data_IF_746579109993
#
_entry.id   IF_746579109993
#
_cell.length_a   1.000
_cell.length_b   1.000
_cell.length_c   1.000
_cell.angle_alpha   90.00
_cell.angle_beta   90.00
_cell.angle_gamma   90.00
#
_symmetry.space_group_name_H-M   'P 1'
#
loop_
_entity.id
_entity.type
_entity.pdbx_description
1 polymer ?
#
# COMPACT_ATOMS: atom_id res chain seq x y z
N UNK A 1 -1.25 20.28 -31.84
CA UNK A 1 -1.79 20.19 -30.70
C UNK A 1 -1.85 18.71 -30.41
N UNK A 2 -0.96 18.58 -29.36
CA UNK A 2 -0.67 17.12 -28.69
C UNK A 2 -1.83 15.99 -28.53
N UNK A 3 -1.78 15.21 -28.85
CA UNK A 3 -3.06 14.71 -28.34
C UNK A 3 -2.51 13.74 -26.56
N UNK A 4 -4.00 14.41 -26.35
CA UNK A 4 -4.13 14.00 -24.69
C UNK A 4 -3.89 12.79 -24.08
N UNK A 5 -2.74 13.05 -23.61
CA UNK A 5 -2.49 11.90 -22.73
C UNK A 5 -3.37 11.08 -22.01
N UNK A 6 -3.43 9.33 -21.35
CA UNK A 6 -4.09 9.09 -20.37
C UNK A 6 -3.75 9.76 -19.27
N UNK A 7 -5.18 10.04 -17.95
CA UNK A 7 -5.01 10.50 -16.55
C UNK A 7 -3.55 9.81 -16.30
N UNK A 8 -3.61 8.69 -15.84
CA UNK A 8 -2.50 7.77 -15.33
C UNK A 8 -1.06 8.33 -15.87
N UNK A 9 -0.56 8.67 -17.19
CA UNK A 9 0.71 9.32 -17.22
C UNK A 9 0.50 10.87 -17.27
N UNK A 10 -0.03 11.45 -16.75
CA UNK A 10 -0.19 12.85 -16.37
C UNK A 10 -0.92 13.28 -15.10
N UNK A 11 -1.05 12.01 -13.94
CA UNK A 11 -1.42 12.58 -13.19
C UNK A 11 -0.57 13.44 -11.77
N UNK A 12 0.65 13.09 -12.12
CA UNK A 12 1.45 13.88 -11.07
C UNK A 12 1.78 15.29 -11.72
N UNK A 13 1.87 15.49 -13.17
CA UNK A 13 2.04 16.59 -13.50
C UNK A 13 0.52 17.81 -13.41
N UNK A 14 -0.42 16.88 -13.40
CA UNK A 14 -1.66 17.62 -12.90
C UNK A 14 -2.04 18.04 -11.82
N UNK A 15 -1.72 17.53 -10.81
CA UNK A 15 -1.67 17.71 -9.06
C UNK A 15 -0.39 18.84 -9.03
N UNK A 16 0.81 18.61 -9.83
CA UNK A 16 1.75 19.73 -9.01
C UNK A 16 1.23 21.07 -9.90
N UNK A 17 0.26 20.96 -10.65
CA UNK A 17 -0.67 22.27 -10.63
C UNK A 17 -1.30 22.65 -9.72
N UNK A 18 -2.05 22.00 -9.63
CA UNK A 18 -3.07 22.62 -8.22
C UNK A 18 -2.51 22.90 -7.08
N UNK A 19 -1.11 22.30 -7.09
CA UNK A 19 -0.38 22.29 -5.84
C UNK A 19 0.45 23.83 -5.73
N UNK A 20 0.83 24.49 -6.95
CA UNK A 20 1.23 25.54 -7.26
C UNK A 20 0.77 26.57 -7.29
N UNK A 21 -0.89 26.61 -7.41
CA UNK A 21 -2.11 27.58 -7.71
C UNK A 21 -2.12 27.94 -6.42
N UNK A 22 -1.42 29.10 -6.00
CA UNK A 22 -2.19 29.89 -4.46
C UNK A 22 -3.29 30.83 -4.19
N UNK A 23 -4.43 30.70 -5.49
CA UNK A 23 -6.00 30.79 -5.54
C UNK A 23 -6.57 29.75 -5.16
N UNK A 24 -5.96 28.42 -4.98
CA UNK A 24 -6.73 27.24 -4.44
C UNK A 24 -6.69 26.97 -2.68
N UNK A 25 -7.89 26.80 -2.37
CA UNK A 25 -8.12 26.66 -0.97
C UNK A 25 -7.27 25.16 -0.81
N UNK A 26 -6.55 25.65 0.60
CA UNK A 26 -6.09 23.50 0.81
C UNK A 26 -7.09 22.84 1.09
N UNK A 27 -8.28 23.19 1.24
CA UNK A 27 -9.64 21.85 1.63
C UNK A 27 -9.86 21.15 0.64
N UNK A 28 -9.71 22.44 -1.45
CA UNK A 28 -9.71 22.18 -2.34
C UNK A 28 -9.05 21.14 -2.35
N UNK A 29 -7.52 21.43 -2.39
CA UNK A 29 -6.14 20.77 -3.43
C UNK A 29 -6.15 19.66 -2.27
N UNK A 30 -6.82 19.45 -1.28
CA UNK A 30 -6.75 17.76 0.02
C UNK A 30 -8.16 17.20 -0.93
N UNK A 31 -9.11 17.56 -1.19
CA UNK A 31 -9.73 17.07 -1.62
C UNK A 31 -9.72 16.41 -3.75
N UNK A 32 -9.07 17.71 -3.90
CA UNK A 32 -8.60 16.65 -5.41
C UNK A 32 -7.43 15.77 -5.59
N UNK A 33 -6.78 15.95 -4.74
CA UNK A 33 -5.75 14.93 -4.13
C UNK A 33 -6.44 13.47 -3.72
N UNK A 34 -7.20 13.84 -2.78
CA UNK A 34 -8.24 12.27 -2.28
C UNK A 34 -8.64 11.75 -4.03
N UNK A 35 -9.37 12.37 -4.58
CA UNK A 35 -10.06 11.66 -5.94
C UNK A 35 -8.95 11.30 -7.22
N UNK A 36 -8.07 12.27 -6.82
CA UNK A 36 -6.68 11.72 -8.32
C UNK A 36 -6.41 10.50 -7.71
N UNK A 37 -5.80 10.65 -6.02
CA UNK A 37 -5.18 9.26 -6.08
C UNK A 37 -6.08 8.10 -5.59
N UNK A 38 -6.82 8.32 -4.84
CA UNK A 38 -8.16 6.88 -4.57
C UNK A 38 -8.91 6.79 -5.77
N UNK A 39 -9.13 7.22 -6.28
CA UNK A 39 -10.97 7.11 -6.89
C UNK A 39 -11.20 7.19 -8.20
N UNK A 40 -10.07 7.91 -8.62
CA UNK A 40 -9.61 8.52 -10.35
C UNK A 40 -9.50 6.76 -11.38
N UNK A 41 -10.46 6.74 -12.17
CA UNK A 41 -10.24 5.81 -13.32
C UNK A 41 -8.48 5.98 -14.17
N UNK A 42 -8.24 5.33 -14.17
CA UNK A 42 -6.48 5.15 -15.12
C UNK A 42 -6.93 6.05 -16.20
N UNK A 43 -7.52 5.70 -17.20
CA UNK A 43 -7.64 6.36 -18.50
C UNK A 43 -8.20 7.85 -19.03
N UNK A 44 -9.56 7.94 -17.78
CA UNK A 44 -9.75 9.23 -18.01
C UNK A 44 -10.06 10.12 -16.61
N UNK A 45 -9.66 9.41 -15.46
CA UNK A 45 -9.40 10.38 -14.07
C UNK A 45 -10.62 11.13 -13.50
N UNK A 46 -11.86 10.02 -14.01
CA UNK A 46 -13.18 10.05 -13.47
C UNK A 46 -13.01 9.57 -12.57
N UNK A 47 -13.80 10.36 -11.05
CA UNK A 47 -13.99 9.17 -9.88
C UNK A 47 -15.89 9.85 -9.71
N UNK A 48 -16.66 9.13 -8.46
CA UNK A 48 -17.28 8.42 -8.19
C UNK A 48 -18.07 8.63 -6.68
N UNK A 49 -17.03 9.28 -5.87
CA UNK A 49 -17.54 9.08 -4.67
C UNK A 49 -18.40 9.65 -4.28
N UNK A 50 -19.17 9.51 -2.83
CA UNK A 50 -19.82 10.62 -2.17
C UNK A 50 -19.28 11.21 -1.57
N UNK A 51 -20.20 13.14 -1.16
CA UNK A 51 -19.28 13.72 -0.25
C UNK A 51 -19.07 13.43 0.98
N UNK A 52 -19.99 12.22 1.62
CA UNK A 52 -19.79 11.81 2.53
C UNK A 52 -18.92 10.95 2.76
N UNK A 53 -18.66 10.14 1.58
CA UNK A 53 -17.32 9.38 1.32
C UNK A 53 -15.84 10.23 1.30
N UNK A 54 -15.94 11.21 0.76
CA UNK A 54 -14.55 11.78 0.24
C UNK A 54 -14.39 12.68 1.71
N UNK A 55 -15.80 12.92 2.72
CA UNK A 55 -15.65 14.14 4.10
C UNK A 55 -14.68 13.19 5.23
N UNK A 56 -15.52 11.66 4.94
CA UNK A 56 -14.98 10.68 6.44
C UNK A 56 -13.52 10.99 5.93
N UNK A 57 -12.93 10.29 4.55
CA UNK A 57 -11.40 9.93 4.23
C UNK A 57 -10.58 11.15 4.67
N UNK A 58 -11.51 12.15 4.26
CA UNK A 58 -10.18 13.50 4.75
C UNK A 58 -10.76 14.59 5.92
N UNK A 59 -11.35 13.96 6.63
CA UNK A 59 -11.67 14.53 7.95
C UNK A 59 -12.85 15.69 8.03
N UNK A 60 -13.34 15.99 6.90
CA UNK A 60 -14.47 17.43 6.99
C UNK A 60 -15.88 16.80 6.77
N UNK A 61 -16.64 17.76 6.94
CA UNK A 61 -18.10 17.59 6.64
C UNK A 61 -18.46 17.71 5.24
N UNK A 62 -19.33 17.13 4.72
CA UNK A 62 -19.90 16.96 3.52
C UNK A 62 -20.01 18.62 3.16
N UNK A 63 -20.59 19.23 3.61
CA UNK A 63 -20.57 20.72 3.53
C UNK A 63 -19.61 21.67 2.78
N UNK A 64 -18.34 21.17 3.89
CA UNK A 64 -16.83 21.69 3.98
C UNK A 64 -16.67 21.24 1.78
N UNK A 65 -16.75 19.96 1.89
CA UNK A 65 -16.55 18.68 0.57
C UNK A 65 -16.95 19.67 -0.39
N UNK A 66 -18.18 20.31 -0.42
CA UNK A 66 -19.20 20.74 -1.40
C UNK A 66 -18.75 21.90 -1.81
N UNK A 67 -18.10 22.85 -0.99
CA UNK A 67 -17.42 23.71 -0.66
C UNK A 67 -16.26 23.89 -1.94
N UNK A 68 -15.03 23.25 -1.44
CA UNK A 68 -14.00 22.66 -1.84
C UNK A 68 -14.36 22.38 -3.18
N UNK A 69 -14.82 21.36 -3.64
CA UNK A 69 -15.64 20.84 -4.77
C UNK A 69 -16.07 22.07 -5.75
N UNK A 70 -16.55 22.75 -5.27
CA UNK A 70 -17.64 24.19 -5.97
C UNK A 70 -16.07 25.01 -6.60
N UNK A 71 -15.09 25.08 -5.40
CA UNK A 71 -13.81 26.04 -5.67
C UNK A 71 -12.95 25.22 -6.90
N UNK A 72 -12.91 24.14 -6.73
CA UNK A 72 -12.26 23.05 -7.89
C UNK A 72 -12.70 23.67 -9.21
N UNK A 73 -13.84 23.21 -9.78
CA UNK A 73 -15.06 23.49 -10.48
C UNK A 73 -14.96 25.24 -11.15
N UNK A 74 -14.94 26.01 -10.44
CA UNK A 74 -14.49 27.51 -10.42
C UNK A 74 -13.37 27.77 -10.84
N UNK A 75 -11.68 26.98 -10.54
CA UNK A 75 -10.60 27.13 -11.03
C UNK A 75 -10.37 26.17 -12.20
N UNK A 76 -11.53 25.43 -12.61
CA UNK A 76 -11.19 25.25 -13.93
C UNK A 76 -10.54 23.35 -14.08
N UNK A 77 -9.98 23.17 -12.57
CA UNK A 77 -9.42 21.91 -12.76
C UNK A 77 -10.60 20.35 -12.93
N UNK A 78 -11.62 20.92 -12.64
CA UNK A 78 -12.58 19.61 -13.01
C UNK A 78 -14.24 19.89 -13.10
N UNK A 79 -14.69 19.38 -13.89
CA UNK A 79 -16.41 19.31 -13.84
C UNK A 79 -16.93 18.72 -12.78
N UNK A 80 -17.82 18.61 -12.64
CA UNK A 80 -18.74 18.38 -11.41
C UNK A 80 -20.25 17.96 -12.01
N UNK A 81 -20.26 16.61 -12.48
CA UNK A 81 -22.12 16.21 -12.88
C UNK A 81 -22.40 15.36 -11.36
N UNK A 82 -23.51 16.26 -10.69
CA UNK A 82 -24.50 16.64 -9.42
C UNK A 82 -25.23 15.55 -9.56
N UNK A 83 -25.54 14.15 -8.82
CA UNK A 83 -26.36 13.01 -8.87
C UNK A 83 -27.64 13.58 -8.14
N UNK A 84 -28.73 13.73 -8.87
CA UNK A 84 -30.04 14.36 -8.56
C UNK A 84 -30.50 13.74 -8.00
N UNK A 85 -30.29 12.36 -7.58
CA UNK A 85 -31.26 11.45 -6.60
C UNK A 85 -30.82 10.45 -5.85
N UNK A 86 -31.39 10.16 -4.88
CA UNK A 86 -30.65 8.89 -3.52
C UNK A 86 -30.73 7.60 -4.42
N UNK A 87 -29.56 7.78 -4.89
CA UNK A 87 -28.16 6.42 -5.48
C UNK A 87 -27.43 6.74 -6.54
N UNK A 88 -27.77 7.78 -6.46
CA UNK A 88 -26.77 8.82 -7.65
C UNK A 88 -25.92 9.54 -7.60
N UNK A 89 -24.17 9.29 -7.26
CA UNK A 89 -22.93 9.53 -6.71
C UNK A 89 -22.83 10.39 -8.12
N UNK A 90 -21.71 11.72 -7.35
CA UNK A 90 -21.54 12.68 -8.21
C UNK A 90 -20.53 12.40 -9.10
N UNK A 91 -20.85 12.44 -9.81
CA UNK A 91 -19.48 12.40 -10.58
C UNK A 91 -18.31 13.61 -11.21
N UNK A 92 -17.04 13.47 -11.01
CA UNK A 92 -15.66 14.36 -10.78
C UNK A 92 -14.94 14.12 -11.74
N UNK A 93 -14.85 14.68 -12.81
CA UNK A 93 -13.95 14.48 -13.75
C UNK A 93 -13.10 16.01 -14.52
N UNK A 94 -11.63 15.62 -14.24
CA UNK A 94 -10.79 16.58 -15.17
C UNK A 94 -11.26 17.09 -15.79
N UNK A 95 -11.04 18.38 -16.18
CA UNK A 95 -11.29 19.46 -17.54
C UNK A 95 -10.47 18.65 -18.39
N UNK A 96 -11.03 19.37 -19.46
CA UNK A 96 -10.09 18.85 -20.84
C UNK A 96 -8.89 19.66 -21.00
N UNK A 97 -9.52 20.55 -20.69
CA UNK A 97 -7.92 22.04 -20.31
C UNK A 97 -7.09 21.81 -19.71
N UNK A 98 -7.16 21.33 -18.32
CA UNK A 98 -6.50 20.42 -17.32
C UNK A 98 -5.69 19.63 -17.45
N UNK A 99 -6.25 18.21 -18.21
CA UNK A 99 -5.78 17.74 -19.13
C UNK A 99 -4.57 17.91 -19.90
N UNK A 100 -4.91 19.05 -21.22
CA UNK A 100 -4.21 19.22 -21.49
C UNK A 100 -2.97 20.28 -21.21
N UNK A 101 -3.08 21.01 -20.35
CA UNK A 101 -1.90 21.87 -19.67
C UNK A 101 -1.34 20.41 -18.84
N UNK A 102 -1.53 19.52 -18.08
CA UNK A 102 -0.75 18.74 -17.69
C UNK A 102 0.03 17.75 -18.94
N UNK A 103 -0.45 17.51 -20.02
CA UNK A 103 -0.16 16.83 -20.78
C UNK A 103 1.13 17.19 -21.55
N UNK A 104 0.67 18.80 -22.02
CA UNK A 104 1.90 19.92 -22.35
C UNK A 104 3.37 20.01 -21.49
N UNK A 105 2.64 19.74 -20.09
CA UNK A 105 3.85 20.03 -19.28
C UNK A 105 4.94 18.89 -18.84
N UNK A 106 4.41 17.37 -19.50
CA UNK A 106 4.59 16.31 -19.03
C UNK A 106 6.24 16.19 -20.17
N UNK A 107 7.13 15.52 -19.44
CA UNK A 107 8.55 15.34 -20.40
C UNK A 107 8.81 13.92 -20.37
N UNK A 108 9.46 13.48 -21.64
CA UNK A 108 9.96 12.01 -21.39
C UNK A 108 11.16 12.08 -20.67
N UNK A 109 10.64 11.03 -20.05
CA UNK A 109 11.36 10.85 -18.58
C UNK A 109 10.58 10.80 -17.04
N UNK A 110 9.55 11.51 -17.59
CA UNK A 110 8.96 11.86 -16.28
C UNK A 110 8.11 10.66 -15.64
N UNK A 111 8.76 10.40 -14.22
CA UNK A 111 7.98 9.06 -13.64
C UNK A 111 6.62 8.89 -13.37
N UNK A 112 6.01 8.17 -13.79
CA UNK A 112 4.48 7.40 -13.73
C UNK A 112 4.09 6.85 -12.18
N UNK A 113 3.61 7.39 -11.44
CA UNK A 113 3.19 6.93 -10.16
C UNK A 113 2.19 6.04 -10.19
N UNK A 114 2.12 4.63 -10.09
CA UNK A 114 0.98 4.14 -10.13
C UNK A 114 0.89 3.35 -8.45
N UNK A 115 -0.24 4.63 -7.90
CA UNK A 115 -0.28 4.33 -6.22
C UNK A 115 -1.76 2.76 -6.71
N UNK A 116 -0.88 1.89 -6.16
CA UNK A 116 -1.91 0.69 -6.44
C UNK A 116 -2.89 0.58 -5.52
N UNK A 117 -4.31 0.70 -5.54
CA UNK A 117 -5.27 0.07 -4.64
C UNK A 117 -4.70 -0.97 -3.85
N UNK A 118 -4.18 -0.59 -2.58
CA UNK A 118 -4.80 -1.73 -1.91
C UNK A 118 -5.71 -2.18 -1.82
N UNK A 119 -5.73 -3.55 -2.10
CA UNK A 119 -7.42 -5.03 -2.30
C UNK A 119 -7.68 -3.92 -0.20
N UNK A 120 -9.24 -3.00 -0.90
CA UNK A 120 -10.25 -2.64 0.08
C UNK A 120 -11.40 -3.55 -0.27
N UNK A 121 -12.24 -4.52 0.19
CA UNK A 121 -12.85 -5.51 -0.46
C UNK A 121 -14.08 -5.11 -1.39
N UNK A 122 -14.60 -5.28 -2.35
CA UNK A 122 -15.54 -5.30 -3.30
C UNK A 122 -17.16 -5.23 -2.46
N UNK A 123 -18.07 -4.03 -1.87
CA UNK A 123 -19.51 -4.19 -1.06
C UNK A 123 -20.25 -4.09 -2.36
N UNK A 124 -20.34 -5.29 -3.53
CA UNK A 124 -21.37 -5.24 -3.91
C UNK A 124 -22.52 -5.35 -3.06
N UNK A 125 -23.18 -4.15 -3.47
CA UNK A 125 -24.57 -4.27 -3.47
C UNK A 125 -25.74 -5.78 -3.14
N UNK A 126 -26.05 -6.32 -2.39
CA UNK A 126 -26.75 -7.39 -2.73
C UNK A 126 -28.52 -7.22 -1.90
N UNK A 127 -29.53 -7.03 -2.64
CA UNK A 127 -30.83 -6.66 -2.30
C UNK A 127 -31.66 -7.52 -1.40
N UNK A 128 -31.95 -6.94 -0.71
CA UNK A 128 -33.84 -7.36 0.18
C UNK A 128 -33.37 -8.51 1.30
N UNK A 129 -34.04 -9.16 1.68
CA UNK A 129 -35.60 -8.95 2.60
C UNK A 129 -35.26 -8.93 4.13
N UNK A 130 -36.36 -8.76 4.92
CA UNK A 130 -36.26 -7.99 6.42
C UNK A 130 -36.40 -8.97 7.30
N UNK A 131 -36.35 -8.02 8.17
CA UNK A 131 -36.48 -8.18 9.91
C UNK A 131 -35.56 -9.00 10.89
N UNK A 132 -35.06 -8.98 12.36
CA UNK A 132 -35.84 -8.69 12.45
C UNK A 132 -34.99 -7.44 14.32
N UNK A 133 -36.10 -6.65 15.10
CA UNK A 133 -35.69 -5.91 16.25
C UNK A 133 -35.58 -6.29 17.71
N UNK A 134 -34.27 -6.51 18.02
CA UNK A 134 -34.34 -6.25 19.38
C UNK A 134 -32.55 -6.69 20.09
N UNK A 135 -32.35 -5.11 20.90
CA UNK A 135 -31.36 -4.86 21.91
C UNK A 135 -30.34 -5.65 21.98
N UNK A 136 -29.19 -5.43 21.67
CA UNK A 136 -27.23 -5.86 22.13
C UNK A 136 -26.38 -4.64 22.53
N UNK A 137 -26.37 -4.25 24.18
CA UNK A 137 -25.72 -3.24 24.32
C UNK A 137 -23.95 -2.53 23.66
N UNK A 138 -23.63 -1.67 23.75
CA UNK A 138 -22.50 -0.66 24.00
C UNK A 138 -21.17 -1.59 24.88
N UNK A 139 -20.10 -2.52 24.14
CA UNK A 139 -19.12 -2.52 24.56
C UNK A 139 -17.89 -1.66 24.89
N UNK A 140 -17.37 -2.00 25.93
CA UNK A 140 -16.37 -1.12 26.40
C UNK A 140 -15.06 -0.88 25.21
N UNK A 141 -14.11 -0.10 25.24
CA UNK A 141 -12.95 -0.04 24.24
C UNK A 141 -12.37 -1.07 24.48
N UNK A 142 -11.71 -1.77 24.02
CA UNK A 142 -10.70 -3.42 24.10
C UNK A 142 -9.04 -2.99 23.39
N UNK A 143 -8.88 -2.15 24.98
CA UNK A 143 -6.94 -1.81 24.60
C UNK A 143 -6.56 -2.35 24.01
N UNK A 144 -6.49 -3.79 24.18
CA UNK A 144 -5.21 -5.05 23.43
C UNK A 144 -5.17 -4.47 21.79
N UNK A 145 -6.44 -4.39 21.32
CA UNK A 145 -6.25 -3.93 20.05
C UNK A 145 -5.71 -2.57 19.15
N UNK A 146 -5.34 -1.26 20.20
CA UNK A 146 -5.11 -0.41 19.88
C UNK A 146 -3.34 -0.40 20.15
N UNK A 147 -3.30 -1.18 21.02
CA UNK A 147 -1.57 -1.88 21.13
C UNK A 147 -0.96 -2.55 20.47
N UNK A 148 -2.01 -3.31 19.37
CA UNK A 148 -1.04 -4.50 18.25
C UNK A 148 -1.39 -3.04 16.78
N UNK A 149 -1.96 -2.09 16.38
CA UNK A 149 -1.72 -1.13 16.15
C UNK A 149 -0.40 -0.10 15.96
N UNK A 150 -0.05 0.19 17.28
CA UNK A 150 0.75 1.14 17.97
C UNK A 150 2.15 0.02 17.21
N UNK A 151 2.60 -1.23 17.58
CA UNK A 151 3.41 -1.84 17.13
C UNK A 151 3.94 -1.88 15.72
N UNK A 152 2.84 -1.75 14.60
CA UNK A 152 3.14 -1.81 13.45
C UNK A 152 3.35 -0.58 13.20
N UNK A 153 3.53 0.47 13.91
CA UNK A 153 4.02 1.71 13.47
C UNK A 153 5.35 2.57 13.49
N UNK A 154 6.16 1.56 13.73
CA UNK A 154 8.08 2.22 13.68
C UNK A 154 8.78 1.49 13.11
N UNK A 155 8.89 1.52 12.20
CA UNK A 155 9.92 2.13 11.52
C UNK A 155 9.96 2.27 10.05
N UNK A 156 9.57 3.45 9.59
CA UNK A 156 10.18 3.90 8.42
C UNK A 156 10.91 4.88 8.74
N UNK A 157 12.33 4.55 8.85
CA UNK A 157 13.40 5.34 9.17
C UNK A 157 13.81 5.54 7.41
N UNK A 158 13.78 6.65 6.74
CA UNK A 158 14.50 6.39 5.13
C UNK A 158 16.15 6.52 6.14
N UNK A 159 16.78 5.98 4.67
CA UNK A 159 18.24 6.13 4.74
C UNK A 159 18.91 5.54 3.02
N UNK A 160 19.64 5.59 2.93
CA UNK A 160 20.33 5.94 1.40
C UNK A 160 20.17 4.99 0.28
N UNK A 161 20.07 5.47 -0.98
CA UNK A 161 20.20 4.37 -2.45
C UNK A 161 21.98 5.22 -2.10
N UNK A 162 22.18 4.03 -1.68
CA UNK A 162 23.58 3.26 -2.74
C UNK A 162 23.85 2.08 -1.87
N UNK A 163 24.46 1.20 -2.85
CA UNK A 163 25.24 -0.94 -2.33
C UNK A 163 24.11 -1.73 -2.55
N UNK A 164 23.80 -2.35 -3.42
CA UNK A 164 24.70 -3.09 -3.92
C UNK A 164 24.32 -5.17 -4.00
N UNK A 165 23.07 -5.36 -4.61
CA UNK A 165 22.64 -6.87 -4.47
C UNK A 165 23.16 -7.66 -3.42
N UNK A 166 22.32 -8.11 -2.35
CA UNK A 166 22.14 -9.24 -1.89
C UNK A 166 20.49 -9.58 -1.45
N UNK A 167 20.53 -10.51 -0.92
CA UNK A 167 19.38 -11.44 -1.34
C UNK A 167 18.66 -10.62 0.00
N UNK A 168 17.35 -9.98 -0.24
CA UNK A 168 16.47 -9.68 0.64
C UNK A 168 16.29 -10.77 1.45
N UNK A 169 16.76 -10.39 2.93
CA UNK A 169 16.27 -11.48 4.07
C UNK A 169 15.00 -10.69 4.87
N UNK A 170 14.27 -11.60 5.56
CA UNK A 170 13.21 -11.52 6.72
C UNK A 170 13.56 -12.13 7.75
N UNK A 171 12.80 -11.60 8.60
CA UNK A 171 13.20 -12.17 9.87
C UNK A 171 11.88 -13.40 10.14
N UNK A 172 11.85 -14.51 10.32
CA UNK A 172 11.06 -15.17 11.07
C UNK A 172 11.37 -15.79 12.15
N UNK A 173 10.48 -15.79 13.04
CA UNK A 173 10.13 -16.29 14.41
C UNK A 173 10.40 -17.60 15.02
N UNK A 174 11.33 -18.00 15.63
CA UNK A 174 11.77 -19.00 15.93
C UNK A 174 10.90 -19.28 17.56
N UNK A 175 10.65 -20.80 17.83
CA UNK A 175 10.74 -21.08 19.10
C UNK A 175 9.24 -22.51 18.81
N UNK A 176 9.51 -22.87 17.77
CA UNK A 176 8.44 -24.00 17.25
C UNK A 176 7.32 -23.55 16.40
N UNK A 177 7.02 -22.55 16.03
CA UNK A 177 5.93 -21.78 15.48
C UNK A 177 5.79 -22.71 14.24
N UNK A 178 4.31 -21.99 13.45
CA UNK A 178 3.75 -22.19 12.09
C UNK A 178 5.13 -21.96 10.91
N UNK A 179 5.44 -21.19 11.20
CA UNK A 179 6.68 -20.56 10.38
C UNK A 179 8.02 -21.43 10.20
N UNK A 180 8.52 -21.95 11.35
CA UNK A 180 9.83 -22.00 11.66
C UNK A 180 9.50 -23.72 10.93
N UNK A 181 8.55 -24.36 11.60
CA UNK A 181 7.54 -25.41 11.38
C UNK A 181 7.55 -26.00 9.47
N UNK A 182 6.98 -24.95 8.97
CA UNK A 182 6.81 -24.98 7.57
C UNK A 182 8.56 -24.63 7.05
N UNK A 183 9.40 -24.18 7.36
CA UNK A 183 10.42 -23.97 6.98
C UNK A 183 11.45 -25.26 6.97
N UNK A 184 11.48 -25.62 8.76
CA UNK A 184 11.97 -26.91 8.64
C UNK A 184 11.62 -27.82 7.76
N UNK A 185 9.78 -28.51 7.79
CA UNK A 185 9.61 -29.29 6.97
C UNK A 185 9.95 -28.95 5.29
N UNK A 186 10.30 -27.74 4.67
CA UNK A 186 10.59 -27.49 3.85
C UNK A 186 12.33 -27.93 3.16
N UNK A 187 13.12 -27.30 3.76
CA UNK A 187 14.20 -27.69 4.13
C UNK A 187 14.60 -29.32 4.77
N UNK A 188 14.10 -29.56 5.38
CA UNK A 188 14.45 -31.42 5.30
C UNK A 188 14.05 -31.86 3.86
N UNK A 189 12.95 -31.56 3.27
CA UNK A 189 12.70 -32.32 1.65
C UNK A 189 13.80 -32.06 0.86
N UNK A 190 14.69 -31.00 0.66
CA UNK A 190 15.86 -30.13 0.09
C UNK A 190 17.01 -31.15 0.92
N UNK A 191 17.04 -31.78 2.11
CA UNK A 191 18.09 -32.62 2.65
C UNK A 191 19.02 -31.79 3.50
N UNK A 192 18.54 -30.63 3.74
CA UNK A 192 19.24 -29.31 4.37
C UNK A 192 18.59 -29.95 6.09
N UNK A 193 19.59 -29.55 7.32
CA UNK A 193 18.76 -29.80 8.72
C UNK A 193 18.02 -28.65 8.73
N UNK A 194 17.40 -28.70 10.53
CA UNK A 194 16.21 -27.80 10.58
C UNK A 194 17.24 -26.46 10.99
N UNK A 195 16.71 -25.70 10.78
CA UNK A 195 17.30 -23.77 10.74
C UNK A 195 17.81 -23.54 12.05
N UNK A 196 17.49 -24.28 13.02
CA UNK A 196 18.17 -24.42 14.29
C UNK A 196 19.36 -24.92 14.71
N UNK A 197 19.78 -25.75 13.37
CA UNK A 197 21.13 -26.35 13.36
C UNK A 197 22.37 -25.70 12.55
N UNK A 198 21.48 -25.08 11.51
CA UNK A 198 21.95 -24.63 10.33
C UNK A 198 22.13 -23.34 10.24
N UNK A 199 21.31 -22.42 10.83
CA UNK A 199 21.54 -20.94 11.00
C UNK A 199 21.69 -20.38 12.29
N UNK A 200 22.00 -19.39 12.53
CA UNK A 200 22.46 -18.67 13.94
C UNK A 200 20.83 -18.16 13.91
N UNK A 201 20.47 -18.00 15.48
CA UNK A 201 19.16 -17.23 15.91
C UNK A 201 19.91 -16.07 16.08
N UNK A 202 19.13 -14.88 15.31
CA UNK A 202 19.28 -13.80 15.65
C UNK A 202 17.87 -13.55 16.18
N UNK A 203 17.72 -12.02 17.19
CA UNK A 203 17.30 -11.38 18.27
C UNK A 203 16.51 -10.22 17.57
N UNK A 204 15.24 -10.21 17.14
CA UNK A 204 15.04 -8.93 16.72
C UNK A 204 14.44 -7.38 17.67
N UNK A 205 14.40 -6.43 17.76
CA UNK A 205 14.64 -5.18 18.44
C UNK A 205 13.29 -5.68 19.29
N UNK A 206 12.47 -6.48 19.27
CA UNK A 206 11.42 -6.87 20.42
C UNK A 206 11.44 -7.92 21.29
N UNK A 207 13.18 -8.41 21.15
CA UNK A 207 13.50 -9.52 21.76
C UNK A 207 13.03 -10.86 21.59
N UNK A 208 12.62 -10.95 20.50
CA UNK A 208 12.12 -12.52 19.84
C UNK A 208 13.33 -12.93 19.07
N UNK A 209 13.66 -14.29 19.29
CA UNK A 209 14.65 -14.92 18.75
C UNK A 209 14.10 -15.33 17.41
N UNK A 210 15.08 -15.59 16.32
CA UNK A 210 14.45 -16.20 14.99
C UNK A 210 15.98 -16.11 13.77
N UNK A 211 15.23 -16.37 12.57
CA UNK A 211 16.06 -16.69 11.60
C UNK A 211 16.16 -15.62 10.51
N UNK A 212 17.53 -15.14 9.72
CA UNK A 212 16.88 -14.45 8.56
C UNK A 212 16.90 -15.19 7.55
N UNK A 213 15.69 -15.40 6.95
CA UNK A 213 15.21 -16.49 5.46
C UNK A 213 15.24 -15.42 4.05
N UNK A 214 14.80 -15.58 3.59
CA UNK A 214 14.31 -15.24 2.22
C UNK A 214 12.85 -14.67 1.94
N UNK A 215 11.82 -15.58 2.76
CA UNK A 215 10.89 -15.30 3.11
C UNK A 215 10.66 -15.59 4.27
N UNK A 216 8.77 -15.35 4.52
CA UNK A 216 8.32 -15.72 6.01
C UNK A 216 7.74 -17.21 5.85
N UNK A 217 8.17 -17.72 4.76
CA UNK A 217 7.63 -18.97 4.35
C UNK A 217 8.27 -19.81 2.93
N UNK A 218 8.28 -20.72 3.15
CA UNK A 218 9.02 -21.43 1.85
C UNK A 218 7.01 -20.97 0.71
N UNK A 219 8.18 -21.12 -0.61
CA UNK A 219 7.04 -21.17 -1.54
C UNK A 219 6.67 -22.68 -1.82
N UNK A 220 5.64 -22.37 -2.81
CA UNK A 220 4.74 -23.41 -3.07
C UNK A 220 5.88 -24.95 -3.60
N UNK A 221 5.25 -25.99 -3.52
CA UNK A 221 6.28 -27.20 -4.13
C UNK A 221 6.10 -27.13 -5.57
N UNK A 222 7.38 -27.24 -5.89
CA UNK A 222 7.61 -27.32 -7.74
C UNK A 222 8.15 -26.23 -8.40
N UNK A 223 7.83 -24.45 -7.25
CA UNK A 223 8.04 -23.08 -7.78
C UNK A 223 9.67 -23.24 -8.02
N UNK A 224 9.77 -21.94 -8.89
CA UNK A 224 11.24 -21.61 -9.63
C UNK A 224 11.40 -20.96 -8.20
N UNK A 225 10.44 -20.13 -7.71
CA UNK A 225 10.69 -19.43 -6.79
C UNK A 225 11.10 -20.19 -5.50
N UNK A 226 10.72 -21.44 -5.33
CA UNK A 226 11.09 -22.59 -4.44
C UNK A 226 12.50 -22.56 -4.51
N UNK A 227 13.08 -22.98 -5.76
CA UNK A 227 14.77 -23.47 -6.09
C UNK A 227 15.69 -22.13 -5.55
N UNK A 228 15.01 -20.93 -5.64
CA UNK A 228 15.93 -19.55 -5.94
C UNK A 228 15.96 -19.19 -4.01
N UNK A 229 14.96 -20.25 -3.18
CA UNK A 229 14.72 -19.63 -2.01
C UNK A 229 15.66 -21.05 -1.17
N UNK A 230 15.78 -21.91 -1.81
CA UNK A 230 16.76 -23.21 -1.49
C UNK A 230 18.18 -22.63 -1.31
N UNK A 231 18.56 -22.09 -2.55
CA UNK A 231 19.36 -21.89 -3.60
C UNK A 231 20.38 -20.55 -2.40
N UNK A 232 19.64 -19.65 -1.60
CA UNK A 232 20.08 -18.32 -0.97
C UNK A 232 19.61 -18.98 0.71
N UNK A 233 19.09 -20.20 1.11
CA UNK A 233 19.62 -20.74 2.36
C UNK A 233 20.52 -21.76 2.44
N UNK A 234 20.93 -22.01 1.16
CA UNK A 234 22.04 -22.76 1.21
C UNK A 234 23.52 -22.14 1.25
N UNK A 235 23.53 -21.22 0.68
CA UNK A 235 24.39 -19.81 0.52
C UNK A 235 24.47 -19.32 1.84
N UNK A 236 23.64 -19.16 2.49
CA UNK A 236 23.30 -18.70 3.98
C UNK A 236 24.09 -19.33 5.14
N UNK A 237 24.02 -20.70 4.54
CA UNK A 237 24.55 -21.77 5.64
C UNK A 237 26.17 -22.18 5.45
N UNK A 238 26.61 -22.02 3.95
CA UNK A 238 27.94 -21.72 3.92
C UNK A 238 28.92 -20.91 4.36
N UNK A 239 28.06 -19.82 4.43
CA UNK A 239 28.88 -18.57 4.59
C UNK A 239 28.90 -18.62 6.60
N UNK A 240 28.10 -18.93 6.91
CA UNK A 240 27.48 -19.11 8.70
C UNK A 240 29.03 -20.34 8.68
N UNK A 241 29.22 -21.28 8.45
CA UNK A 241 30.03 -22.59 8.46
C UNK A 241 31.47 -22.05 7.98
N UNK A 242 31.68 -21.14 7.32
CA UNK A 242 32.80 -20.55 7.04
C UNK A 242 33.50 -19.76 8.13
N UNK A 243 32.96 -18.84 8.58
CA UNK A 243 32.24 -17.99 9.67
C UNK A 243 32.76 -18.43 11.37
N UNK A 244 32.12 -20.05 11.31
CA UNK A 244 32.47 -20.87 12.83
C UNK A 244 33.93 -21.02 12.60
N UNK A 245 33.99 -21.51 11.82
CA UNK A 245 35.49 -22.37 11.69
C UNK A 245 36.85 -21.44 11.37
N UNK A 246 36.66 -20.13 11.28
CA UNK A 246 37.26 -18.73 11.65
C UNK A 246 37.46 -18.69 12.67
N UNK A 247 36.64 -18.48 13.47
CA UNK A 247 36.30 -18.10 15.10
C UNK A 247 37.09 -19.08 15.77
N UNK A 248 37.00 -20.61 15.54
CA UNK A 248 37.81 -21.86 16.32
C UNK A 248 39.43 -21.81 16.43
N UNK A 249 39.81 -20.77 15.01
CA UNK A 249 41.32 -20.91 14.71
C UNK A 249 42.31 -19.71 15.46
N UNK A 250 41.35 -18.81 16.36
CA UNK A 250 41.69 -17.29 16.98
C UNK A 250 41.76 -17.55 18.44
#
# INVERSE_FOLDING_TARGET
MSEPLPFCKIKLQYLLEMVSDHQLNDNALRVALYLSLAHADHKTGESHPSFETIGAAIGKHAKSVKRAVNGLEEAGYMTVVRGTNKGNSSRYRPTEAAIMRATSRRKEGDKIVLLNRTKGGQNRLRSRTVSSSEGGQDRPPNREQELKRELGSTCAQDLPKARQNGPYLVFVPGGGGRLERDWDDCLRRHGIRALSRCLPEVRCEEGRRGYMLPALGPAPKDSELLREQIEIVESLVDIHAAERRQSDVA
#
